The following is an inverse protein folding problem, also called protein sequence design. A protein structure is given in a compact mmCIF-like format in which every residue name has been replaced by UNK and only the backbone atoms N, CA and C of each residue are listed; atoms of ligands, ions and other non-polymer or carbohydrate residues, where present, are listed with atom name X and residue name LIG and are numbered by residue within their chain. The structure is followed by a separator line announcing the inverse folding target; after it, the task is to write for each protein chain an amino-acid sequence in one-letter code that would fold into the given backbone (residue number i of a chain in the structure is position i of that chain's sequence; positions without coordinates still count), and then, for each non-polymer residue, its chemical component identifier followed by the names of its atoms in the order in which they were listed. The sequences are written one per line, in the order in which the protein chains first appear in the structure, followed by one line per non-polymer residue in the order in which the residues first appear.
data_IF_096995115202
#
_entry.id   IF_096995115202
#
_cell.length_a   1.000
_cell.length_b   1.000
_cell.length_c   1.000
_cell.angle_alpha   90.00
_cell.angle_beta   90.00
_cell.angle_gamma   90.00
#
_symmetry.space_group_name_H-M   'P 1'
#
loop_
_entity.id
_entity.type
_entity.pdbx_description
1 polymer ?
#
# COMPACT_ATOMS: atom_id res chain seq x y z
N UNK A 1 23.21 -17.02 -19.08
CA UNK A 1 22.64 -15.82 -19.91
C UNK A 1 21.88 -14.73 -18.87
N UNK A 2 22.65 -13.92 -18.25
CA UNK A 2 22.11 -12.24 -18.45
C UNK A 2 21.33 -11.90 -17.27
N UNK A 3 21.58 -12.11 -15.80
CA UNK A 3 20.87 -11.91 -15.09
C UNK A 3 20.63 -10.39 -14.71
N UNK A 4 21.74 -9.39 -16.00
CA UNK A 4 21.60 -7.79 -16.12
C UNK A 4 20.30 -7.60 -16.90
N UNK A 5 19.45 -8.41 -17.41
CA UNK A 5 18.52 -8.17 -18.42
C UNK A 5 17.31 -7.94 -17.74
N UNK A 6 16.89 -9.17 -16.71
CA UNK A 6 16.12 -8.97 -15.69
C UNK A 6 15.81 -7.06 -14.64
N UNK A 7 17.06 -7.01 -14.37
CA UNK A 7 17.81 -5.87 -13.68
C UNK A 7 16.49 -4.48 -14.49
N UNK A 8 16.49 -4.52 -15.36
CA UNK A 8 15.64 -3.74 -16.52
C UNK A 8 14.46 -3.95 -17.09
N UNK A 9 13.33 -4.70 -16.57
CA UNK A 9 12.06 -5.20 -16.88
C UNK A 9 11.33 -4.62 -16.25
N UNK A 10 10.14 -3.82 -16.76
CA UNK A 10 9.30 -2.72 -16.02
C UNK A 10 8.35 -3.88 -15.22
N UNK A 11 7.98 -4.70 -16.06
CA UNK A 11 7.27 -5.96 -15.36
C UNK A 11 7.52 -6.94 -13.48
N UNK A 12 9.03 -6.03 -13.63
CA UNK A 12 9.60 -7.09 -12.32
C UNK A 12 9.34 -5.87 -11.07
N UNK A 13 9.64 -4.84 -11.63
CA UNK A 13 9.10 -3.41 -10.82
C UNK A 13 7.50 -3.57 -10.90
N UNK A 14 6.56 -3.65 -11.17
CA UNK A 14 5.83 -3.84 -11.30
C UNK A 14 4.78 -4.69 -10.53
N UNK A 15 5.26 -6.36 -10.37
CA UNK A 15 5.23 -7.20 -9.48
C UNK A 15 5.62 -6.90 -8.22
N UNK A 16 6.84 -6.87 -7.94
CA UNK A 16 7.38 -6.45 -6.32
C UNK A 16 6.56 -4.90 -6.00
N UNK A 17 6.14 -3.96 -7.00
CA UNK A 17 5.18 -2.74 -6.52
C UNK A 17 3.81 -3.59 -6.31
N UNK A 18 3.43 -4.70 -6.66
CA UNK A 18 2.32 -4.86 -6.15
C UNK A 18 2.16 -5.89 -5.04
N UNK A 19 3.04 -7.07 -5.10
CA UNK A 19 3.41 -7.46 -3.99
C UNK A 19 3.66 -6.96 -2.82
N UNK A 20 4.90 -6.15 -2.67
CA UNK A 20 4.89 -5.50 -1.48
C UNK A 20 3.79 -4.81 -0.71
N UNK A 21 2.95 -4.07 -1.03
CA UNK A 21 2.12 -3.53 -0.40
C UNK A 21 1.14 -4.20 -0.17
N UNK A 22 0.62 -4.82 -0.72
CA UNK A 22 -0.05 -6.84 -0.44
C UNK A 22 0.16 -7.49 1.09
N UNK A 23 1.37 -7.51 0.57
CA UNK A 23 1.56 -8.70 2.24
C UNK A 23 2.28 -7.21 3.37
N UNK A 24 2.81 -6.34 3.13
CA UNK A 24 2.39 -5.21 4.32
C UNK A 24 1.36 -4.92 4.43
N UNK A 25 0.30 -4.42 3.45
CA UNK A 25 -1.13 -4.51 4.46
C UNK A 25 -1.30 -5.76 5.43
N UNK A 26 -1.32 -6.83 4.81
CA UNK A 26 -1.61 -8.00 5.40
C UNK A 26 -1.20 -7.89 7.17
N UNK A 27 -0.04 -7.84 6.95
CA UNK A 27 1.08 -8.11 8.53
C UNK A 27 0.17 -6.92 9.32
N UNK A 28 -0.02 -5.59 8.92
CA UNK A 28 -0.31 -4.66 9.51
C UNK A 28 -1.59 -4.80 10.12
N UNK A 29 -2.78 -5.64 9.13
CA UNK A 29 -3.74 -5.93 10.00
C UNK A 29 -3.87 -7.30 11.21
N UNK A 30 -2.98 -8.02 10.92
CA UNK A 30 -2.61 -9.15 11.91
C UNK A 30 -2.17 -8.37 13.10
N UNK A 31 -0.87 -7.28 12.92
CA UNK A 31 -0.32 -6.83 14.25
C UNK A 31 -1.37 -6.08 14.57
N UNK A 32 -2.61 -5.43 14.11
CA UNK A 32 -3.84 -4.74 14.93
C UNK A 32 -4.77 -5.89 15.68
N UNK A 33 -4.95 -7.06 14.79
CA UNK A 33 -5.85 -7.40 15.36
C UNK A 33 -4.83 -8.39 16.60
N UNK A 34 -3.43 -8.58 16.78
CA UNK A 34 -2.33 -8.83 18.14
C UNK A 34 -2.90 -7.79 18.94
N UNK A 35 -3.02 -7.09 18.58
CA UNK A 35 -2.68 -5.59 19.56
C UNK A 35 -3.98 -5.60 20.36
N UNK A 36 -5.61 -6.09 20.02
CA UNK A 36 -7.17 -6.11 20.17
C UNK A 36 -7.12 -6.71 21.20
N UNK A 37 -6.43 -8.06 20.59
CA UNK A 37 -6.44 -9.82 21.66
C UNK A 37 -5.74 -8.99 23.04
N UNK A 38 -5.01 -8.46 22.79
CA UNK A 38 -4.09 -7.54 24.22
C UNK A 38 -5.02 -6.31 24.96
N UNK A 39 -5.80 -6.28 24.45
CA UNK A 39 -6.15 -4.91 25.25
C UNK A 39 -5.93 -3.85 25.18
N UNK A 40 -4.99 -3.62 24.22
CA UNK A 40 -4.33 -2.64 23.82
C UNK A 40 -5.08 -1.28 23.22
N UNK A 41 -6.01 -1.49 22.39
CA UNK A 41 -6.86 -1.18 21.22
C UNK A 41 -8.11 -1.42 21.21
N UNK A 42 -8.99 -0.51 21.50
CA UNK A 42 -10.63 -0.57 21.43
C UNK A 42 -11.56 -0.69 20.04
N UNK A 43 -12.35 -1.21 19.78
CA UNK A 43 -12.82 -1.67 18.70
C UNK A 43 -13.99 -0.96 18.25
N UNK A 44 -14.38 0.17 19.37
CA UNK A 44 -15.93 1.19 18.77
C UNK A 44 -15.60 1.29 17.64
N UNK A 45 -16.79 1.14 17.14
CA UNK A 45 -16.58 1.14 15.02
C UNK A 45 -16.71 2.71 14.73
N UNK A 46 -16.26 3.59 15.47
CA UNK A 46 -15.56 4.74 14.35
C UNK A 46 -14.26 4.17 14.19
N UNK A 47 -13.25 3.47 14.97
CA UNK A 47 -11.79 3.19 15.18
C UNK A 47 -11.78 2.05 13.79
N UNK A 48 -12.66 1.12 13.91
CA UNK A 48 -12.27 -0.18 12.82
C UNK A 48 -11.94 0.43 11.41
N UNK A 49 -13.01 1.52 10.67
CA UNK A 49 -12.74 1.83 9.75
C UNK A 49 -11.60 3.43 9.19
N UNK A 50 -11.24 3.50 10.66
CA UNK A 50 -9.91 4.59 10.59
C UNK A 50 -8.77 3.52 10.72
N UNK A 51 -9.08 2.48 11.01
CA UNK A 51 -7.77 1.54 11.11
C UNK A 51 -7.57 0.76 9.54
N UNK A 52 -8.46 0.59 9.37
CA UNK A 52 -8.18 -0.27 7.48
C UNK A 52 -8.00 0.78 6.42
N UNK A 53 -8.20 1.95 6.87
CA UNK A 53 -7.62 3.23 6.36
C UNK A 53 -6.41 3.66 5.96
N UNK A 54 -6.09 3.65 7.26
CA UNK A 54 -4.46 3.69 7.48
C UNK A 54 -3.77 2.76 7.31
N UNK A 55 -3.98 1.55 7.81
CA UNK A 55 -3.11 0.65 7.10
C UNK A 55 -2.63 0.32 5.54
N UNK A 56 -4.07 0.66 4.64
CA UNK A 56 -3.86 0.85 3.37
C UNK A 56 -3.16 2.04 2.82
N UNK A 57 -2.96 3.44 3.43
CA UNK A 57 -2.10 4.24 3.18
C UNK A 57 -0.38 3.98 3.90
N UNK A 58 -0.33 3.21 4.77
CA UNK A 58 1.09 2.51 5.52
C UNK A 58 1.19 1.50 4.25
N UNK A 59 0.79 0.89 4.08
CA UNK A 59 0.86 -0.23 2.92
C UNK A 59 1.60 -0.01 1.82
N UNK A 60 0.90 1.29 1.19
CA UNK A 60 1.05 1.36 -0.03
C UNK A 60 2.40 2.83 -0.31
N UNK A 61 2.95 2.81 1.28
CA UNK A 61 4.05 3.95 1.19
C UNK A 61 4.81 3.30 1.49
N UNK A 62 5.25 2.21 1.37
CA UNK A 62 5.95 0.64 1.47
C UNK A 62 6.74 0.71 0.37
N UNK A 63 6.01 0.89 -1.16
CA UNK A 63 6.42 1.13 -2.50
C UNK A 63 7.81 1.94 -2.45
N UNK A 64 7.33 2.94 -1.48
CA UNK A 64 8.38 4.31 -1.65
C UNK A 64 9.93 3.56 -1.35
N UNK A 65 9.83 2.87 -0.25
CA UNK A 65 11.15 1.92 -0.04
C UNK A 65 11.47 0.81 -1.28
N UNK A 66 11.00 0.04 -1.94
CA UNK A 66 11.50 0.04 -3.46
C UNK A 66 11.33 0.49 -4.34
N UNK A 67 10.83 1.39 -4.46
CA UNK A 67 11.38 2.46 -5.08
C UNK A 67 12.91 3.40 -4.80
N UNK A 68 13.05 3.35 -3.95
CA UNK A 68 14.22 3.73 -3.51
C UNK A 68 15.29 2.47 -3.92
N UNK A 69 15.11 1.85 -3.34
CA UNK A 69 15.93 0.32 -3.38
C UNK A 69 16.82 0.07 -4.87
N UNK A 70 15.28 0.29 -5.92
CA UNK A 70 15.63 0.48 -7.36
C UNK A 70 16.42 1.65 -7.71
N UNK A 71 15.97 2.82 -7.69
CA UNK A 71 16.73 3.96 -7.84
C UNK A 71 18.18 3.67 -7.72
N UNK A 72 18.63 3.43 -6.21
CA UNK A 72 19.72 3.27 -5.78
C UNK A 72 20.75 2.28 -6.72
N UNK A 73 20.18 1.11 -7.33
CA UNK A 73 20.61 0.31 -8.61
C UNK A 73 20.93 0.79 -9.73
N UNK A 74 20.13 1.67 -10.03
CA UNK A 74 19.80 2.30 -11.26
C UNK A 74 19.27 1.76 -12.42
N UNK A 75 18.27 1.02 -12.02
CA UNK A 75 17.01 0.77 -12.19
C UNK A 75 15.87 1.07 -12.58
N UNK A 76 15.51 2.17 -13.67
CA UNK A 76 14.89 2.91 -14.01
C UNK A 76 13.88 2.66 -14.49
N UNK A 77 13.48 1.11 -15.14
CA UNK A 77 12.32 0.83 -16.17
C UNK A 77 11.72 -0.16 -14.74
N UNK A 78 12.50 -0.64 -13.75
CA UNK A 78 11.60 -1.40 -12.94
C UNK A 78 10.99 -0.35 -11.77
N UNK A 79 11.99 1.10 -11.32
CA UNK A 79 11.29 1.66 -11.05
C UNK A 79 9.97 2.18 -11.64
N UNK A 80 9.83 2.42 -12.58
CA UNK A 80 8.48 2.78 -13.20
C UNK A 80 7.45 2.16 -13.06
N UNK A 81 7.49 0.87 -13.27
CA UNK A 81 6.71 -0.42 -12.47
C UNK A 81 6.36 -0.19 -11.53
N UNK A 82 7.06 -0.10 -10.30
CA UNK A 82 6.95 0.30 -9.11
C UNK A 82 5.58 1.51 -8.99
N UNK A 83 6.34 2.41 -9.21
CA UNK A 83 5.28 3.94 -9.67
C UNK A 83 4.09 3.34 -10.45
N UNK A 84 3.89 2.93 -11.07
CA UNK A 84 2.92 2.38 -11.92
C UNK A 84 1.99 1.45 -10.92
N UNK A 85 2.23 0.64 -10.50
CA UNK A 85 1.73 -0.19 -9.46
C UNK A 85 1.14 0.66 -7.82
N UNK A 86 1.75 1.71 -7.54
CA UNK A 86 1.54 2.84 -6.21
C UNK A 86 0.28 3.10 -7.10
N UNK A 87 0.06 3.93 -8.02
CA UNK A 87 -0.49 4.66 -9.03
C UNK A 87 -2.28 3.49 -8.83
N UNK A 88 -1.75 2.58 -9.13
CA UNK A 88 -2.92 1.69 -9.47
C UNK A 88 -3.55 1.29 -8.04
N UNK A 89 -2.94 1.07 -6.68
CA UNK A 89 -3.19 1.24 -5.64
C UNK A 89 -4.35 2.54 -4.91
N UNK A 90 -3.20 3.47 -5.26
CA UNK A 90 -3.89 4.99 -4.82
C UNK A 90 -5.46 4.91 -5.41
N UNK A 91 -5.83 4.77 -7.09
CA UNK A 91 -6.55 4.68 -7.25
C UNK A 91 -7.90 4.10 -6.77
N UNK A 92 -6.92 2.46 -6.34
CA UNK A 92 -7.87 1.74 -6.10
C UNK A 92 -8.28 2.16 -4.23
N UNK A 93 -7.49 2.94 -3.62
CA UNK A 93 -7.74 3.42 -2.39
C UNK A 93 -8.50 4.75 -2.28
N UNK A 94 -8.78 5.44 -3.49
CA UNK A 94 -9.50 6.62 -3.52
C UNK A 94 -10.94 6.23 -4.05
N UNK A 95 -11.44 5.20 -4.87
CA UNK A 95 -12.74 4.52 -4.71
C UNK A 95 -13.14 4.10 -3.43
N UNK A 96 -12.11 3.19 -3.11
CA UNK A 96 -12.96 2.15 -1.91
C UNK A 96 -12.99 3.09 -0.34
N UNK A 97 -12.27 4.16 -0.16
CA UNK A 97 -12.41 5.18 1.26
C UNK A 97 -12.56 5.78 0.59
N UNK A 98 -12.13 7.04 0.03
CA UNK A 98 -12.09 8.16 -0.42
C UNK A 98 -13.72 8.68 -0.53
N UNK A 99 -14.24 8.49 -1.30
CA UNK A 99 -15.56 8.22 -1.84
C UNK A 99 -16.35 8.37 -0.75
N UNK A 100 -16.10 7.32 0.14
CA UNK A 100 -16.94 7.31 1.44
C UNK A 100 -16.88 8.67 2.79
N UNK A 101 -15.67 8.86 2.17
CA UNK A 101 -14.87 9.95 3.05
C UNK A 101 -16.12 11.25 2.40
N UNK A 102 -15.74 11.58 1.40
CA UNK A 102 -16.82 12.77 0.87
C UNK A 102 -18.03 12.60 0.67
N UNK A 103 -18.67 11.55 0.59
CA UNK A 103 -20.28 11.14 0.99
C UNK A 103 -20.52 11.49 2.38
N UNK A 104 -19.90 11.12 3.21
CA UNK A 104 -20.51 11.31 4.67
C UNK A 104 -20.24 12.67 5.22
N UNK A 105 -19.23 13.72 4.56
CA UNK A 105 -19.25 15.27 4.68
C UNK A 105 -20.71 15.82 4.62
N UNK A 106 -21.30 15.34 3.52
CA UNK A 106 -22.83 16.00 2.97
C UNK A 106 -23.38 15.47 3.72
N UNK A 107 -23.88 14.19 4.61
CA UNK A 107 -24.94 14.44 5.26
C UNK A 107 -25.24 15.10 6.31
N UNK A 108 -24.16 15.70 7.06
CA UNK A 108 -24.21 16.53 8.47
C UNK A 108 -24.18 18.15 8.11
N UNK A 109 -24.82 18.22 7.20
CA UNK A 109 -25.31 19.42 6.33
C UNK A 109 -27.23 19.62 5.63
#
# INVERSE_FOLDING_TARGET
MNGWLLRNATWVGLVVGLVVPFVAFGLLLTIYDQMEVWGMVDVSGIIANFRQRTCAILAICTNMISANMYKNRKMDLAMKGVIYATFFYVIIWVIMFGINIIQKEQELI
#
